data_IF_748916752204
#
_entry.id   IF_748916752204
#
_cell.length_a   1.000
_cell.length_b   1.000
_cell.length_c   1.000
_cell.angle_alpha   90.00
_cell.angle_beta   90.00
_cell.angle_gamma   90.00
#
_symmetry.space_group_name_H-M   'P 1'
#
loop_
_entity.id
_entity.type
_entity.pdbx_description
1 polymer ?
#
# COMPACT_ATOMS: atom_id res chain seq x y z
N UNK A 1 3.78 -6.13 10.90
CA UNK A 1 3.27 -5.51 10.61
C UNK A 1 2.03 -5.52 9.92
N UNK A 2 0.35 -6.06 9.77
CA UNK A 2 -0.35 -6.66 9.40
C UNK A 2 -1.25 -5.93 9.15
N UNK A 3 -1.73 -5.80 7.54
CA UNK A 3 -3.18 -5.10 7.38
C UNK A 3 -4.21 -5.75 7.37
N UNK A 4 -4.91 -5.25 8.20
CA UNK A 4 -6.16 -5.58 8.96
C UNK A 4 -7.24 -5.02 7.81
N UNK A 5 -8.48 -4.94 8.50
CA UNK A 5 -9.79 -4.36 7.64
C UNK A 5 -10.56 -3.12 7.98
N UNK A 6 -9.52 -2.40 9.42
CA UNK A 6 -9.83 -1.38 9.63
C UNK A 6 -8.39 0.14 8.80
N UNK A 7 -7.96 -0.61 8.07
CA UNK A 7 -7.12 0.10 7.21
C UNK A 7 -7.96 1.05 6.05
N UNK A 8 -7.50 2.55 6.16
CA UNK A 8 -8.15 3.00 5.15
C UNK A 8 -7.33 2.98 3.97
N UNK A 9 -8.27 2.52 2.75
CA UNK A 9 -7.25 2.82 1.42
C UNK A 9 -6.89 4.75 1.06
N UNK A 10 -6.12 4.52 0.66
CA UNK A 10 -5.31 5.83 0.54
C UNK A 10 -5.48 5.75 -1.20
N UNK A 11 -5.49 5.28 -1.81
CA UNK A 11 -4.92 5.04 -3.40
C UNK A 11 -5.08 4.12 -4.05
N UNK A 12 -4.85 3.89 -5.19
CA UNK A 12 -4.54 2.86 -6.14
C UNK A 12 -3.97 3.16 -7.42
N UNK A 13 -2.79 2.10 -7.88
CA UNK A 13 -2.23 2.40 -9.35
C UNK A 13 -2.58 1.14 -10.18
N UNK A 14 -3.23 1.07 -11.08
CA UNK A 14 -3.47 0.09 -11.97
C UNK A 14 -1.90 0.11 -12.71
N UNK A 15 -1.64 -1.45 -13.29
CA UNK A 15 -0.95 -1.76 -13.87
C UNK A 15 -1.26 -2.66 -15.33
N UNK A 16 -0.30 -2.64 -16.21
CA UNK A 16 -0.44 -4.00 -17.13
C UNK A 16 0.41 -5.25 -16.47
N UNK A 17 -0.23 -6.11 -17.00
CA UNK A 17 0.60 -7.50 -16.56
C UNK A 17 2.02 -7.07 -17.27
N UNK A 18 2.65 -8.05 -16.05
CA UNK A 18 3.69 -8.46 -16.21
C UNK A 18 4.25 -9.88 -17.17
N UNK A 19 5.71 -9.49 -17.94
CA UNK A 19 5.67 -10.85 -17.97
C UNK A 19 7.11 -11.30 -17.06
N UNK A 20 7.01 -12.89 -16.65
CA UNK A 20 8.15 -13.45 -16.24
C UNK A 20 9.27 -12.73 -15.81
N UNK A 21 9.88 -12.27 -14.75
CA UNK A 21 11.11 -11.53 -14.16
C UNK A 21 11.03 -9.44 -14.47
N UNK A 22 10.13 -8.96 -15.17
CA UNK A 22 9.65 -7.99 -15.24
C UNK A 22 9.63 -7.12 -13.68
N UNK A 23 9.52 -5.57 -14.04
CA UNK A 23 9.23 -4.70 -12.99
C UNK A 23 8.69 -3.68 -13.34
N UNK A 24 7.45 -3.12 -12.68
CA UNK A 24 6.88 -1.62 -12.82
C UNK A 24 7.24 -0.58 -11.56
N UNK A 25 7.84 0.11 -12.05
CA UNK A 25 8.44 1.39 -11.10
C UNK A 25 7.39 2.26 -11.88
N UNK A 26 7.33 3.27 -10.32
CA UNK A 26 6.17 4.47 -10.64
C UNK A 26 5.91 4.98 -9.26
N UNK A 27 5.02 6.46 -8.94
CA UNK A 27 4.79 6.61 -7.85
C UNK A 27 3.41 7.37 -7.90
N UNK A 28 2.39 7.09 -6.65
CA UNK A 28 1.23 7.51 -6.71
C UNK A 28 1.10 8.35 -5.81
N UNK A 29 0.32 10.09 -5.86
CA UNK A 29 0.48 11.05 -5.09
C UNK A 29 -0.51 10.48 -4.31
N UNK A 30 -1.19 10.49 -2.83
CA UNK A 30 -2.38 10.05 -2.17
C UNK A 30 -2.31 11.50 -0.57
N UNK A 31 -3.25 11.79 -0.33
CA UNK A 31 -3.65 11.92 0.68
C UNK A 31 -4.10 11.49 2.08
N UNK A 32 -3.04 11.83 3.22
CA UNK A 32 -3.86 11.16 4.57
C UNK A 32 -5.07 12.49 4.43
N UNK A 33 -6.14 11.65 5.16
CA UNK A 33 -7.70 12.08 5.40
C UNK A 33 -7.59 12.88 6.22
N UNK A 34 -8.36 14.37 6.01
CA UNK A 34 -8.43 15.06 7.24
C UNK A 34 -8.89 14.11 8.44
N UNK A 35 -8.46 14.77 9.73
CA UNK A 35 -9.04 14.12 10.86
C UNK A 35 -8.22 12.55 11.19
N UNK A 36 -7.34 12.41 10.11
CA UNK A 36 -6.77 11.17 11.03
C UNK A 36 -5.82 11.68 12.11
N UNK A 37 -6.02 11.07 13.34
CA UNK A 37 -5.38 11.11 14.57
C UNK A 37 -3.69 11.41 14.42
N UNK A 38 -3.37 12.37 15.21
CA UNK A 38 -1.84 12.44 15.33
C UNK A 38 -1.50 11.31 16.30
N UNK A 39 0.34 11.17 15.66
CA UNK A 39 0.36 9.68 16.30
C UNK A 39 1.30 8.76 15.20
N UNK A 40 1.80 7.41 15.76
CA UNK A 40 2.27 6.24 15.06
C UNK A 40 1.51 6.14 13.90
N UNK A 41 1.79 5.95 12.91
CA UNK A 41 0.93 5.37 11.68
C UNK A 41 2.20 4.68 11.29
N UNK A 42 1.08 3.96 9.70
CA UNK A 42 2.16 3.02 8.96
C UNK A 42 1.33 3.59 7.49
N UNK A 43 2.22 3.87 6.45
CA UNK A 43 1.85 3.99 5.20
C UNK A 43 1.70 2.10 4.41
N UNK A 44 0.63 1.45 4.32
CA UNK A 44 1.41 -0.21 3.41
C UNK A 44 0.94 -0.24 1.94
N UNK A 45 2.31 -0.42 1.22
CA UNK A 45 1.45 -0.50 -0.35
C UNK A 45 1.23 -2.15 -0.47
N UNK A 46 0.21 -2.95 -0.97
CA UNK A 46 -0.21 -3.78 -1.02
C UNK A 46 -0.08 -4.67 -2.63
N UNK A 47 1.00 -5.11 -3.35
CA UNK A 47 0.33 -5.37 -5.05
C UNK A 47 -0.36 -6.56 -4.83
N UNK A 48 -1.03 -6.60 -6.37
CA UNK A 48 -2.33 -7.11 -6.40
C UNK A 48 -3.40 -7.45 -5.24
N UNK A 49 -3.51 -6.54 -4.58
CA UNK A 49 -4.38 -6.05 -3.32
C UNK A 49 -5.72 -6.93 -3.22
N UNK A 50 -6.28 -6.91 -4.57
CA UNK A 50 -8.33 -7.30 -4.93
C UNK A 50 -7.58 -9.00 -5.59
N UNK A 51 -5.92 -9.69 -4.78
CA UNK A 51 -5.76 -10.97 -5.56
C UNK A 51 -6.29 -11.64 -6.50
N UNK A 52 -6.24 -10.84 -7.53
CA UNK A 52 -6.85 -11.49 -8.84
C UNK A 52 -5.67 -12.30 -9.47
N UNK A 53 -4.28 -11.98 -9.51
CA UNK A 53 -2.99 -12.87 -9.86
C UNK A 53 -2.71 -14.19 -8.88
N UNK A 54 -3.11 -15.30 -9.49
CA UNK A 54 -2.28 -16.75 -8.85
C UNK A 54 -0.32 -16.16 -8.66
N UNK A 55 -0.32 -16.33 -7.08
CA UNK A 55 1.35 -15.56 -7.09
C UNK A 55 1.57 -16.72 -6.06
N UNK A 56 2.64 -17.87 -6.33
CA UNK A 56 3.14 -19.05 -5.29
C UNK A 56 3.46 -18.46 -3.99
N UNK A 57 3.55 -16.92 -4.25
CA UNK A 57 4.18 -16.18 -2.38
C UNK A 57 3.35 -14.94 -2.53
N UNK A 58 2.37 -14.94 -1.55
CA UNK A 58 1.34 -13.54 -1.31
C UNK A 58 2.12 -12.98 0.20
N UNK A 59 2.91 -13.53 1.09
CA UNK A 59 4.06 -13.42 1.96
C UNK A 59 4.55 -11.64 1.69
N UNK A 60 4.83 -11.66 0.48
CA UNK A 60 6.32 -11.08 0.03
C UNK A 60 5.43 -9.25 -0.72
N UNK A 61 4.01 -9.64 -0.91
CA UNK A 61 3.28 -8.49 -1.70
C UNK A 61 3.20 -7.54 -0.55
N UNK A 62 3.91 -7.16 0.61
CA UNK A 62 3.58 -5.74 1.61
C UNK A 62 4.79 -5.14 1.41
N UNK A 63 4.60 -3.96 1.16
CA UNK A 63 5.95 -2.93 1.94
C UNK A 63 5.14 -1.72 2.90
N UNK A 64 6.14 -1.55 3.80
CA UNK A 64 5.70 -0.40 4.90
C UNK A 64 6.65 0.90 5.32
N UNK A 65 5.92 1.72 5.31
CA UNK A 65 6.82 3.04 5.67
C UNK A 65 5.69 3.48 7.27
N UNK A 66 6.91 3.58 8.01
CA UNK A 66 6.47 4.06 9.59
C UNK A 66 6.35 5.66 9.20
N UNK A 67 5.44 6.71 9.71
CA UNK A 67 5.33 8.28 9.69
C UNK A 67 4.53 8.70 11.04
N UNK A 68 4.92 9.95 11.47
CA UNK A 68 4.18 10.18 12.40
C UNK A 68 3.57 11.39 12.14
N UNK A 69 2.15 11.55 12.62
CA UNK A 69 1.37 13.18 12.36
C UNK A 69 1.48 13.56 13.10
N UNK A 70 1.88 14.89 13.08
CA UNK A 70 1.92 15.72 13.82
C UNK A 70 0.78 16.69 14.00
N UNK A 71 0.56 17.55 15.00
CA UNK A 71 -0.43 18.66 14.82
C UNK A 71 0.94 19.86 14.28
N UNK A 72 0.35 20.85 13.21
CA UNK A 72 1.31 21.73 13.05
C UNK A 72 1.56 22.94 14.07
#
# INVERSE_FOLDING_TARGET
TVLDASAAVLGSRAIPALAPGATSSGSTTVTIPAGTATGNHYIIAKADADNVVTETNKGNNLYYWFIQITVN
#
